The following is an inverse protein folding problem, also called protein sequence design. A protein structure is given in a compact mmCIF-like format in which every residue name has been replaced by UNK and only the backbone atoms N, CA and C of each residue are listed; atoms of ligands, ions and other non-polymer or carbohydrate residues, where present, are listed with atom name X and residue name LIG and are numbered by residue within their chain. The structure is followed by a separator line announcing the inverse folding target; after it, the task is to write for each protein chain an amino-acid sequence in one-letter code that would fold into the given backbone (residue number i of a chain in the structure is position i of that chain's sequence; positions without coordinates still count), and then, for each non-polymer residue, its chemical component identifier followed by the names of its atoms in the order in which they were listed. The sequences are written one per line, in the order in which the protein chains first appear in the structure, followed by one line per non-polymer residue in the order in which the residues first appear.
data_IF_672692853511
#
_entry.id   IF_672692853511
#
_cell.length_a   1.000
_cell.length_b   1.000
_cell.length_c   1.000
_cell.angle_alpha   90.00
_cell.angle_beta   90.00
_cell.angle_gamma   90.00
#
_symmetry.space_group_name_H-M   'P 1'
#
loop_
_entity.id
_entity.type
_entity.pdbx_description
1 polymer ?
#
# COMPACT_ATOMS: atom_id res chain seq x y z
N UNK A 1 -6.93 -6.51 6.09
CA UNK A 1 -8.09 -6.44 6.26
C UNK A 1 -7.90 -5.79 7.89
N UNK A 2 -8.72 -5.03 8.31
CA UNK A 2 -9.27 -4.12 9.75
C UNK A 2 -9.81 -5.86 10.18
N UNK A 3 -9.62 -5.77 11.58
CA UNK A 3 -10.45 -7.04 12.30
C UNK A 3 -11.30 -5.97 12.64
N UNK A 4 -12.71 -6.51 13.06
CA UNK A 4 -14.33 -6.03 13.49
C UNK A 4 -13.90 -5.08 14.91
N UNK A 5 -12.85 -5.46 15.31
CA UNK A 5 -12.25 -4.40 16.76
C UNK A 5 -11.47 -2.97 16.48
N UNK A 6 -10.88 -2.99 14.85
CA UNK A 6 -10.27 -2.34 14.49
C UNK A 6 -11.18 -0.94 13.63
N UNK A 7 -12.03 -2.14 13.02
CA UNK A 7 -13.54 -1.30 12.11
C UNK A 7 -14.15 -0.44 13.38
N UNK A 8 -14.41 -1.02 14.18
CA UNK A 8 -15.08 -0.08 15.64
C UNK A 8 -14.32 1.14 16.11
N UNK A 9 -13.41 0.66 16.50
CA UNK A 9 -12.11 1.77 17.01
C UNK A 9 -12.05 2.96 16.00
N UNK A 10 -11.97 2.67 14.79
CA UNK A 10 -12.11 3.77 13.30
C UNK A 10 -13.64 4.39 13.30
N UNK A 11 -14.48 3.91 13.49
CA UNK A 11 -15.55 4.66 13.34
C UNK A 11 -15.86 5.38 14.26
N UNK A 12 -15.66 5.01 15.18
CA UNK A 12 -15.36 5.60 16.93
C UNK A 12 -14.60 7.03 16.94
N UNK A 13 -13.38 7.14 16.32
CA UNK A 13 -12.68 8.25 15.85
C UNK A 13 -13.60 9.29 14.73
N UNK A 14 -14.32 8.48 14.04
CA UNK A 14 -14.88 9.53 12.96
C UNK A 14 -16.23 9.82 13.46
N UNK A 15 -17.33 9.27 14.57
CA UNK A 15 -17.35 9.50 14.99
C UNK A 15 -17.89 11.06 16.18
N UNK A 16 -16.50 10.76 16.83
CA UNK A 16 -16.21 12.02 17.76
C UNK A 16 -16.07 12.83 17.14
N UNK A 17 -14.94 13.13 15.93
CA UNK A 17 -14.27 14.18 15.60
C UNK A 17 -15.59 14.88 14.10
N UNK A 18 -16.66 13.81 13.88
CA UNK A 18 -17.54 14.96 13.11
C UNK A 18 -17.20 14.96 11.94
N UNK A 19 -15.66 14.73 11.31
CA UNK A 19 -15.09 15.29 10.11
C UNK A 19 -15.83 14.92 9.06
N UNK A 20 -16.21 13.56 8.66
CA UNK A 20 -17.05 12.79 7.36
C UNK A 20 -18.24 13.58 7.33
N UNK A 21 -18.87 13.83 8.75
CA UNK A 21 -20.48 14.63 8.52
C UNK A 21 -20.17 16.32 7.77
N UNK A 22 -19.24 16.99 8.32
CA UNK A 22 -18.92 18.26 7.69
C UNK A 22 -18.20 18.38 6.73
N UNK A 23 -17.22 17.38 6.36
CA UNK A 23 -16.60 17.80 5.00
C UNK A 23 -17.56 18.07 3.96
N UNK A 24 -16.88 18.63 2.95
CA UNK A 24 -17.63 18.87 1.88
C UNK A 24 -17.11 18.07 0.66
N UNK A 25 -15.76 17.69 0.41
CA UNK A 25 -15.06 16.85 0.14
C UNK A 25 -13.91 16.06 0.80
N UNK A 26 -13.78 14.61 0.71
CA UNK A 26 -12.64 13.50 0.53
C UNK A 26 -11.75 13.43 -0.48
N UNK A 27 -10.64 14.03 0.28
CA UNK A 27 -9.32 13.46 -1.52
C UNK A 27 -8.29 13.15 -0.77
N UNK A 28 -8.22 12.11 -1.37
CA UNK A 28 -6.84 11.43 -1.30
C UNK A 28 -5.80 12.24 -0.94
N UNK A 29 -4.33 11.66 -1.00
CA UNK A 29 -3.44 12.68 -0.81
C UNK A 29 -2.69 13.23 -2.30
N UNK A 30 -2.65 12.16 -2.94
CA UNK A 30 -2.58 12.67 -4.67
C UNK A 30 -3.36 13.23 -5.49
N UNK A 31 -4.41 13.37 -5.25
CA UNK A 31 -5.72 13.80 -5.40
C UNK A 31 -5.57 15.44 -4.71
N UNK A 32 -5.33 15.43 -3.68
CA UNK A 32 -5.20 16.63 -3.15
C UNK A 32 -4.23 17.60 -3.64
N UNK A 33 -3.04 16.98 -3.77
CA UNK A 33 -1.95 17.62 -4.35
C UNK A 33 -2.49 18.15 -6.22
N UNK A 34 -3.46 17.65 -6.83
CA UNK A 34 -4.15 17.72 -7.96
C UNK A 34 -4.73 18.76 -7.96
N UNK A 35 -5.52 18.77 -6.75
CA UNK A 35 -6.86 19.76 -6.61
C UNK A 35 -6.12 21.62 -6.04
N UNK A 36 -5.00 21.08 -5.23
CA UNK A 36 -4.10 22.08 -5.48
C UNK A 36 -3.21 23.31 -6.81
N UNK A 37 -2.99 22.02 -7.50
CA UNK A 37 -2.10 22.55 -8.71
C UNK A 37 -3.48 23.26 -9.83
N UNK A 38 -4.77 22.64 -9.63
CA UNK A 38 -5.78 23.02 -10.65
C UNK A 38 -6.81 23.49 -9.63
N UNK A 39 -7.42 23.65 -8.32
CA UNK A 39 -8.82 23.55 -8.22
C UNK A 39 -9.83 22.81 -8.76
N UNK A 40 -9.66 21.90 -9.20
CA UNK A 40 -10.42 20.88 -9.76
C UNK A 40 -9.90 19.83 -8.60
N UNK A 41 -11.39 18.63 -8.46
CA UNK A 41 -11.40 17.29 -7.58
C UNK A 41 -11.19 16.26 -8.66
N UNK A 42 -10.77 15.07 -8.24
CA UNK A 42 -11.22 13.53 -8.85
C UNK A 42 -10.64 12.71 -7.77
N UNK A 43 -10.74 11.94 -8.03
CA UNK A 43 -10.40 10.50 -7.08
C UNK A 43 -10.04 9.75 -8.13
N UNK A 44 -8.83 9.39 -8.03
CA UNK A 44 -8.35 8.23 -8.86
C UNK A 44 -7.97 6.99 -8.32
N UNK A 45 -8.30 6.05 -9.77
CA UNK A 45 -8.87 4.65 -8.99
C UNK A 45 -7.81 3.70 -8.40
N UNK A 46 -6.53 4.01 -9.18
CA UNK A 46 -5.63 3.03 -8.36
C UNK A 46 -5.49 3.52 -6.67
N UNK A 47 -5.31 4.86 -5.95
CA UNK A 47 -5.65 5.48 -5.25
C UNK A 47 -6.58 4.91 -4.44
N UNK A 48 -7.98 5.38 -4.85
CA UNK A 48 -9.19 4.84 -4.41
C UNK A 48 -9.33 3.85 -4.02
N UNK A 49 -8.68 2.64 -4.57
CA UNK A 49 -9.18 1.17 -4.47
C UNK A 49 -8.43 0.93 -3.03
N UNK A 50 -7.75 1.68 -2.54
CA UNK A 50 -6.53 1.20 -1.52
C UNK A 50 -7.46 1.70 -0.06
N UNK A 51 -8.72 2.37 -0.45
CA UNK A 51 -9.98 2.46 0.71
C UNK A 51 -10.52 1.35 1.29
N UNK A 52 -10.74 0.18 0.62
CA UNK A 52 -11.14 -0.86 0.46
C UNK A 52 -12.66 -0.41 0.92
N UNK A 53 -12.83 0.49 0.29
CA UNK A 53 -14.79 1.02 0.20
C UNK A 53 -14.80 0.95 -1.65
N UNK A 54 -14.30 0.32 -2.10
CA UNK A 54 -14.54 0.43 -3.61
C UNK A 54 -14.86 -1.12 -4.13
N UNK A 55 -16.01 -1.57 -5.11
CA UNK A 55 -16.16 -2.53 -5.76
C UNK A 55 -15.07 -2.93 -6.89
N UNK A 56 -14.31 -3.86 -6.53
CA UNK A 56 -13.45 -4.45 -7.60
C UNK A 56 -13.58 -4.39 -8.80
N UNK A 57 -14.77 -4.84 -9.03
CA UNK A 57 -15.70 -5.54 -10.32
C UNK A 57 -15.96 -4.10 -11.34
N UNK A 58 -16.55 -3.28 -10.50
CA UNK A 58 -17.33 -1.89 -11.20
C UNK A 58 -16.41 -0.87 -11.30
N UNK A 59 -15.56 -1.10 -10.55
CA UNK A 59 -14.23 0.23 -10.43
C UNK A 59 -14.87 1.27 -9.90
N UNK A 60 -16.00 1.22 -8.93
CA UNK A 60 -16.98 2.22 -8.22
C UNK A 60 -16.80 2.45 -7.09
N UNK A 61 -17.11 3.37 -6.11
CA UNK A 61 -17.42 3.24 -4.92
C UNK A 61 -18.25 2.58 -4.25
N UNK A 62 -18.48 1.79 -3.33
CA UNK A 62 -19.54 1.12 -3.10
C UNK A 62 -20.82 1.29 -2.22
N UNK A 63 -22.00 2.13 -2.31
CA UNK A 63 -22.76 2.54 -1.80
C UNK A 63 -23.07 2.47 -0.77
N UNK A 64 -23.38 0.83 -1.19
CA UNK A 64 -24.46 -0.03 -0.20
C UNK A 64 -23.38 0.11 1.02
N UNK A 65 -21.87 -0.41 0.98
CA UNK A 65 -21.15 -0.60 1.73
C UNK A 65 -20.64 0.55 3.03
N UNK A 66 -20.78 1.58 1.65
CA UNK A 66 -20.43 3.16 2.50
C UNK A 66 -21.45 3.26 3.72
N UNK A 67 -22.80 3.23 2.88
CA UNK A 67 -24.12 3.10 3.48
C UNK A 67 -23.94 2.75 5.25
N UNK A 68 -23.75 1.31 5.07
CA UNK A 68 -23.32 0.47 6.05
C UNK A 68 -22.68 1.11 7.18
N UNK A 69 -21.57 1.64 6.63
CA UNK A 69 -20.34 2.82 7.73
C UNK A 69 -20.71 3.51 7.91
N UNK A 70 -21.71 4.13 7.25
CA UNK A 70 -22.26 5.38 7.91
C UNK A 70 -21.37 6.55 6.95
N UNK A 71 -20.50 5.89 5.96
CA UNK A 71 -19.88 7.12 5.57
C UNK A 71 -20.67 7.61 3.95
N UNK A 72 -20.54 9.12 4.00
CA UNK A 72 -21.33 9.85 2.97
C UNK A 72 -20.49 9.28 1.91
N UNK A 73 -21.34 8.94 0.66
CA UNK A 73 -20.76 9.11 -0.25
C UNK A 73 -20.19 9.69 -1.22
N UNK A 74 -21.21 11.02 -1.06
CA UNK A 74 -21.14 12.79 -1.77
C UNK A 74 -20.28 13.15 -1.25
N UNK A 75 -19.21 13.25 -0.29
CA UNK A 75 -17.93 13.53 -0.07
C UNK A 75 -16.90 13.02 -1.18
N UNK A 76 -17.42 12.18 -1.75
CA UNK A 76 -15.70 11.46 -2.49
C UNK A 76 -16.06 11.91 -4.26
N UNK A 77 -15.25 12.84 -4.80
CA UNK A 77 -15.50 12.73 -6.31
C UNK A 77 -15.48 11.85 -6.90
N UNK A 78 -15.84 12.10 -8.29
CA UNK A 78 -15.78 11.43 -9.13
C UNK A 78 -14.80 10.03 -9.37
N UNK A 79 -14.84 8.85 -9.58
CA UNK A 79 -13.72 7.93 -9.61
C UNK A 79 -13.42 8.19 -11.36
N UNK A 80 -11.49 8.45 -11.62
CA UNK A 80 -11.01 9.08 -12.63
C UNK A 80 -10.18 8.13 -13.04
N UNK A 81 -10.09 7.50 -14.22
CA UNK A 81 -8.77 6.54 -14.82
C UNK A 81 -7.17 7.30 -14.50
N UNK A 82 -6.20 6.75 -14.32
CA UNK A 82 -4.94 7.14 -14.48
C UNK A 82 -4.74 7.70 -16.09
N UNK A 83 -4.11 8.71 -16.43
CA UNK A 83 -4.34 9.27 -17.61
C UNK A 83 -4.91 10.54 -17.83
N UNK A 84 -6.02 10.65 -17.08
CA UNK A 84 -7.28 11.02 -17.24
C UNK A 84 -6.84 12.69 -16.71
N UNK A 85 -6.83 14.01 -17.56
CA UNK A 85 -6.60 15.36 -17.76
C UNK A 85 -7.25 15.79 -16.56
N UNK A 86 -6.91 16.34 -15.05
CA UNK A 86 -7.38 17.11 -14.60
C UNK A 86 -7.67 18.55 -14.74
N UNK A 87 -6.70 19.28 -15.58
CA UNK A 87 -6.61 20.41 -16.61
C UNK A 87 -5.35 21.47 -16.09
N UNK A 88 -5.24 22.54 -17.15
CA UNK A 88 -4.64 23.61 -16.53
C UNK A 88 -3.95 23.89 -14.91
N UNK A 89 -3.23 24.03 -15.19
CA UNK A 89 -2.83 24.84 -13.62
C UNK A 89 -3.94 26.23 -13.15
N UNK A 90 -3.59 26.32 -11.96
CA UNK A 90 -4.29 27.16 -11.54
C UNK A 90 -3.87 28.93 -11.92
N UNK A 91 -4.16 30.12 -12.32
CA UNK A 91 -3.35 31.11 -12.67
C UNK A 91 -2.82 31.58 -11.87
N UNK A 92 -2.45 31.26 -10.41
CA UNK A 92 -1.77 31.31 -9.39
C UNK A 92 -0.66 30.87 -9.30
N UNK A 93 -0.67 29.42 -9.52
CA UNK A 93 0.24 28.54 -10.07
C UNK A 93 1.19 28.75 -11.11
N UNK A 94 0.58 28.80 -12.00
CA UNK A 94 0.70 29.06 -13.42
C UNK A 94 2.01 30.81 -13.65
N UNK A 95 1.58 31.35 -12.69
CA UNK A 95 2.41 32.72 -12.65
C UNK A 95 3.60 32.34 -11.96
N UNK A 96 3.33 31.42 -10.96
CA UNK A 96 4.68 31.28 -9.84
C UNK A 96 5.78 30.49 -10.80
N UNK A 97 5.19 29.52 -11.70
CA UNK A 97 5.71 28.47 -12.48
C UNK A 97 6.66 29.52 -13.84
N UNK A 98 6.22 30.46 -14.41
CA UNK A 98 6.76 31.17 -15.30
C UNK A 98 5.62 31.10 -16.26
N UNK A 99 4.54 31.12 -15.91
CA UNK A 99 3.63 30.61 -17.13
C UNK A 99 3.06 29.83 -18.48
N UNK A 100 3.77 28.03 -18.16
CA UNK A 100 4.05 27.12 -19.01
C UNK A 100 2.59 26.45 -19.68
N UNK A 101 1.22 26.91 -18.96
CA UNK A 101 0.47 26.43 -19.45
C UNK A 101 0.51 25.19 -19.54
N UNK A 102 1.35 24.57 -18.11
CA UNK A 102 1.22 23.06 -18.33
C UNK A 102 -0.28 22.31 -18.17
N UNK A 103 -0.80 21.49 -18.29
CA UNK A 103 -1.45 20.44 -18.27
C UNK A 103 -1.10 19.26 -17.55
N UNK A 104 -2.05 19.35 -16.13
CA UNK A 104 -2.17 18.64 -15.04
C UNK A 104 -2.80 17.13 -15.29
N UNK A 105 -2.30 15.97 -15.39
CA UNK A 105 -2.62 14.74 -15.82
C UNK A 105 -2.86 13.95 -14.59
N UNK A 106 -3.84 13.03 -13.90
CA UNK A 106 -4.27 12.22 -12.99
C UNK A 106 -3.05 10.97 -13.56
N UNK A 107 -2.03 10.85 -12.02
CA UNK A 107 -1.46 9.08 -12.81
C UNK A 107 -1.76 8.81 -11.60
N UNK A 108 -1.38 7.52 -11.96
CA UNK A 108 -1.56 6.36 -10.87
C UNK A 108 -1.02 6.59 -9.04
N UNK A 109 -2.06 7.26 -8.61
CA UNK A 109 -2.08 7.67 -7.33
C UNK A 109 -1.68 7.04 -6.26
N UNK A 110 -1.69 5.53 -6.52
CA UNK A 110 -0.67 4.46 -5.44
C UNK A 110 0.28 4.48 -5.92
N UNK A 111 1.38 4.74 -5.36
CA UNK A 111 3.05 4.36 -6.12
C UNK A 111 3.67 3.35 -6.35
N UNK A 112 2.54 2.16 -5.54
CA UNK A 112 2.99 0.54 -6.36
C UNK A 112 2.54 0.23 -7.30
N UNK A 113 1.09 0.97 -8.27
CA UNK A 113 0.62 0.98 -8.87
C UNK A 113 1.57 1.25 -10.21
N UNK A 114 2.40 2.44 -10.16
CA UNK A 114 3.12 2.91 -10.93
C UNK A 114 4.52 1.88 -10.90
N UNK A 115 4.73 1.55 -9.75
CA UNK A 115 6.21 0.64 -9.40
C UNK A 115 5.98 -0.52 -10.72
N UNK A 116 4.78 -1.35 -10.18
CA UNK A 116 4.02 -2.16 -10.94
C UNK A 116 4.25 -1.86 -12.97
N UNK A 117 3.31 -0.95 -12.71
CA UNK A 117 3.65 -0.17 -14.19
C UNK A 117 5.10 -0.03 -15.31
N UNK A 118 6.12 0.26 -14.41
CA UNK A 118 7.71 0.43 -14.95
C UNK A 118 8.32 -0.97 -14.45
N UNK A 119 7.86 -2.21 -14.41
CA UNK A 119 8.32 -3.46 -14.60
C UNK A 119 8.52 -3.71 -15.90
N UNK A 120 10.04 -4.01 -16.42
CA UNK A 120 10.36 -4.77 -17.73
C UNK A 120 9.76 -6.05 -17.93
N UNK A 121 8.70 -6.33 -18.10
CA UNK A 121 8.04 -7.29 -18.18
C UNK A 121 7.77 -7.95 -19.29
N UNK A 122 7.58 -9.25 -19.95
CA UNK A 122 7.27 -9.41 -21.13
C UNK A 122 6.38 -10.50 -20.94
N UNK A 123 5.13 -10.42 -21.59
CA UNK A 123 4.24 -10.81 -21.40
C UNK A 123 2.97 -10.97 -20.22
N UNK A 124 1.68 -11.57 -19.95
CA UNK A 124 1.28 -11.21 -18.61
C UNK A 124 1.54 -12.85 -17.76
N UNK A 125 2.18 -13.35 -17.47
CA UNK A 125 2.84 -14.80 -16.56
C UNK A 125 4.06 -13.68 -15.12
N UNK A 126 3.93 -13.17 -15.20
CA UNK A 126 4.50 -12.44 -14.91
C UNK A 126 4.27 -11.85 -13.11
N UNK A 127 5.21 -12.46 -12.17
CA UNK A 127 5.24 -12.03 -10.55
C UNK A 127 5.84 -10.93 -10.40
N UNK A 128 5.69 -9.98 -9.67
CA UNK A 128 6.42 -8.86 -9.11
C UNK A 128 6.60 -8.70 -7.63
N UNK A 129 7.54 -7.94 -7.17
CA UNK A 129 7.48 -7.80 -5.65
C UNK A 129 8.40 -6.37 -5.80
N UNK A 130 7.18 -5.87 -4.88
CA UNK A 130 7.66 -4.14 -4.48
C UNK A 130 8.32 -4.55 -3.25
N UNK A 131 9.58 -4.41 -3.19
CA UNK A 131 9.82 -4.78 -1.93
C UNK A 131 10.84 -3.25 -1.38
N UNK A 132 9.97 -3.01 -0.09
CA UNK A 132 10.19 -1.62 1.07
C UNK A 132 10.40 -2.48 2.44
N UNK A 133 9.89 -1.31 3.24
CA UNK A 133 9.48 -1.60 4.87
C UNK A 133 8.34 -3.11 4.50
N UNK A 134 7.69 -2.53 4.19
CA UNK A 134 6.35 -4.20 3.87
C UNK A 134 7.43 -4.24 2.60
N UNK A 135 6.74 -5.28 1.83
CA UNK A 135 6.79 -5.96 0.32
C UNK A 135 5.68 -6.51 -0.27
N UNK A 136 5.01 -5.70 -1.14
CA UNK A 136 4.10 -6.56 -1.77
C UNK A 136 4.32 -7.26 -2.84
N UNK A 137 3.90 -8.69 -3.20
CA UNK A 137 3.73 -9.09 -4.06
C UNK A 137 2.78 -10.10 -4.54
N UNK A 138 2.95 -9.74 -5.84
CA UNK A 138 0.95 -9.92 -6.50
C UNK A 138 1.96 -10.12 -8.08
N UNK A 139 0.90 -10.03 -8.65
CA UNK A 139 0.28 -10.19 -10.16
C UNK A 139 -0.46 -9.07 -10.59
N UNK A 140 -0.39 -8.75 -12.10
CA UNK A 140 -1.45 -8.10 -12.59
C UNK A 140 -2.57 -9.11 -13.45
N UNK A 141 -3.67 -8.46 -13.44
CA UNK A 141 -5.05 -9.47 -14.05
C UNK A 141 -6.12 -8.36 -14.21
N UNK A 142 -6.47 -8.91 -15.13
CA UNK A 142 -7.77 -7.96 -16.04
C UNK A 142 -9.30 -8.16 -14.88
N UNK A 143 -9.16 -9.31 -14.37
CA UNK A 143 -10.33 -9.58 -13.49
C UNK A 143 -9.91 -9.62 -11.82
N UNK A 144 -10.53 -9.14 -10.99
CA UNK A 144 -10.33 -9.47 -9.65
C UNK A 144 -10.52 -10.95 -9.43
N UNK A 145 -9.41 -11.39 -8.77
CA UNK A 145 -9.86 -12.63 -7.67
C UNK A 145 -10.09 -12.51 -6.20
N UNK A 146 -11.38 -12.87 -6.22
CA UNK A 146 -12.50 -12.88 -4.80
C UNK A 146 -12.97 -14.54 -4.35
N UNK A 147 -12.30 -15.06 -3.45
CA UNK A 147 -12.20 -16.04 -3.87
C UNK A 147 -12.07 -16.43 -2.15
N UNK A 148 -12.31 -17.78 -1.86
CA UNK A 148 -12.20 -18.55 -0.11
C UNK A 148 -10.49 -18.40 -0.04
N UNK A 149 -9.65 -18.82 -0.81
CA UNK A 149 -8.27 -18.68 -1.44
C UNK A 149 -7.70 -17.32 -1.26
N UNK A 150 -8.32 -16.24 -1.86
CA UNK A 150 -7.73 -14.97 -1.75
C UNK A 150 -7.35 -14.29 -0.53
N UNK A 151 -9.12 -14.53 -0.01
CA UNK A 151 -9.36 -14.49 1.68
C UNK A 151 -8.48 -14.96 2.48
N UNK A 152 -8.23 -16.33 1.78
CA UNK A 152 -7.49 -17.16 3.39
C UNK A 152 -6.26 -16.71 3.17
N UNK A 153 -5.51 -16.24 2.26
CA UNK A 153 -4.30 -15.53 2.29
C UNK A 153 -3.97 -14.26 2.47
N UNK A 154 -4.64 -13.51 2.27
CA UNK A 154 -5.02 -11.88 2.53
C UNK A 154 -4.65 -11.43 1.24
N UNK A 155 -5.34 -11.86 0.20
CA UNK A 155 -5.06 -11.45 -1.02
C UNK A 155 -5.60 -10.13 -1.30
N UNK A 156 -5.27 -8.76 -1.62
CA UNK A 156 -6.16 -7.65 -2.11
C UNK A 156 -6.32 -7.27 -3.65
N UNK A 157 -7.13 -6.99 -4.19
CA UNK A 157 -7.29 -6.55 -5.29
C UNK A 157 -7.80 -4.59 -5.64
N UNK A 158 -6.34 -4.27 -5.96
CA UNK A 158 -6.23 -3.08 -6.15
C UNK A 158 -5.76 -2.27 -7.24
N UNK A 159 -6.47 -1.24 -7.68
CA UNK A 159 -6.23 -0.63 -8.95
C UNK A 159 -4.75 -0.66 -9.51
N UNK A 160 -4.72 -0.92 -10.66
CA UNK A 160 -3.41 -0.72 -11.64
C UNK A 160 -3.57 -0.14 -12.43
N UNK A 161 -2.04 0.64 -12.97
CA UNK A 161 -2.04 2.03 -13.51
C UNK A 161 -2.83 1.83 -15.09
N UNK A 162 -3.06 1.11 -15.51
CA UNK A 162 -3.74 0.84 -16.98
C UNK A 162 -5.38 0.22 -17.26
N UNK A 163 -6.30 0.30 -15.54
CA UNK A 163 -7.05 0.35 -15.33
C UNK A 163 -7.03 -1.55 -14.92
N UNK A 164 -5.92 -2.10 -15.42
CA UNK A 164 -5.78 -3.64 -14.63
C UNK A 164 -5.60 -3.65 -12.94
N UNK A 165 -6.26 -4.28 -12.42
CA UNK A 165 -6.54 -5.31 -11.30
C UNK A 165 -4.64 -5.94 -10.75
N UNK A 166 -4.13 -5.10 -9.58
CA UNK A 166 -3.45 -5.82 -8.93
C UNK A 166 -3.78 -6.95 -7.85
N UNK A 167 -3.53 -8.32 -8.10
CA UNK A 167 -3.77 -8.82 -7.09
C UNK A 167 -2.60 -9.17 -6.09
N UNK A 168 -2.44 -8.60 -4.76
CA UNK A 168 -1.37 -8.53 -3.94
C UNK A 168 -1.52 -8.95 -2.98
N UNK A 169 -0.52 -9.26 -2.24
CA UNK A 169 0.00 -9.49 -0.70
C UNK A 169 0.99 -8.92 -0.31
N UNK A 170 0.55 -8.44 0.94
CA UNK A 170 1.93 -7.65 1.92
C UNK A 170 2.36 -8.55 3.03
N UNK A 171 3.07 -8.28 2.46
CA UNK A 171 4.45 -9.29 3.14
C UNK A 171 5.02 -8.40 4.53
N UNK A 172 5.73 -8.62 5.34
CA UNK A 172 6.78 -8.10 6.11
C UNK A 172 7.87 -8.00 5.79
N UNK A 173 8.45 -7.19 4.72
CA UNK A 173 9.49 -7.05 4.16
C UNK A 173 10.94 -6.59 4.92
N UNK A 174 11.39 -5.23 4.32
CA UNK A 174 12.72 -4.79 5.12
C UNK A 174 12.19 -4.46 6.61
N UNK A 175 11.26 -4.48 7.54
CA UNK A 175 11.18 -3.99 8.85
C UNK A 175 12.03 -5.04 9.49
N UNK A 176 11.97 -6.78 9.16
CA UNK A 176 12.53 -7.41 9.46
C UNK A 176 14.23 -7.46 9.73
N UNK A 177 14.90 -6.81 8.77
CA UNK A 177 16.38 -6.38 8.69
C UNK A 177 16.37 -4.96 9.82
N UNK A 178 15.56 -4.19 9.21
CA UNK A 178 15.70 -2.84 9.84
C UNK A 178 15.52 -2.52 11.15
N UNK A 179 14.86 -3.52 12.05
CA UNK A 179 14.28 -3.87 13.01
C UNK A 179 15.39 -4.42 14.17
N UNK A 180 15.99 -5.56 13.01
CA UNK A 180 17.04 -6.40 13.60
C UNK A 180 18.44 -5.23 13.63
N UNK A 181 18.28 -4.50 12.36
CA UNK A 181 20.12 -3.80 12.59
C UNK A 181 19.81 -2.81 13.85
N UNK A 182 18.13 -2.22 14.16
CA UNK A 182 18.03 -1.61 15.10
C UNK A 182 18.59 -2.19 16.73
N UNK A 183 18.26 -3.26 16.80
CA UNK A 183 18.35 -4.23 17.85
C UNK A 183 19.86 -4.07 18.48
N UNK A 184 20.71 -4.07 16.80
CA UNK A 184 22.19 -4.73 17.22
C UNK A 184 22.75 -3.37 17.61
N UNK A 185 22.13 -2.00 17.00
CA UNK A 185 22.75 -1.08 17.69
C UNK A 185 22.52 -0.43 19.00
N UNK A 186 21.55 -0.82 19.78
CA UNK A 186 21.43 -0.77 21.03
C UNK A 186 22.46 -1.92 21.97
N UNK A 187 22.56 -2.99 21.31
CA UNK A 187 23.86 -3.83 21.31
C UNK A 187 25.28 -3.37 21.37
N UNK A 188 25.16 -2.09 20.63
CA UNK A 188 26.65 -1.45 20.57
C UNK A 188 27.43 -2.12 19.29
N UNK A 189 26.69 -2.81 18.13
CA UNK A 189 26.54 -3.55 17.11
C UNK A 189 26.09 -2.28 16.07
N UNK A 190 27.46 -1.88 14.71
CA UNK A 190 26.57 -1.05 14.07
C UNK A 190 27.01 -1.86 12.87
N UNK A 191 26.32 -1.83 12.36
CA UNK A 191 26.59 -2.38 10.88
C UNK A 191 25.46 -1.53 9.44
N UNK A 192 26.21 -1.52 8.55
CA UNK A 192 25.64 -0.79 6.99
C UNK A 192 24.71 -1.97 6.65
N UNK A 193 24.18 -1.42 5.76
CA UNK A 193 22.73 -2.90 4.77
C UNK A 193 24.15 -2.55 3.75
N UNK A 194 25.48 -2.36 3.25
CA UNK A 194 26.38 -3.49 2.96
C UNK A 194 26.84 -4.76 3.31
N UNK A 195 27.33 -4.45 4.37
CA UNK A 195 28.29 -5.53 5.67
C UNK A 195 26.87 -6.88 6.03
N UNK A 196 26.13 -5.99 5.95
CA UNK A 196 24.23 -7.14 6.15
C UNK A 196 24.25 -7.59 4.98
N UNK A 197 24.26 -7.11 4.10
CA UNK A 197 24.25 -8.13 2.61
C UNK A 197 24.99 -9.05 1.92
N UNK A 198 26.31 -8.52 2.24
CA UNK A 198 27.72 -9.06 2.35
C UNK A 198 27.22 -10.68 3.36
N UNK A 199 27.43 -10.53 4.24
CA UNK A 199 26.76 -11.51 5.41
C UNK A 199 26.10 -12.49 5.05
N UNK A 200 24.88 -11.73 4.18
CA UNK A 200 23.33 -12.61 3.92
C UNK A 200 24.12 -13.86 2.63
N UNK A 201 24.68 -12.99 1.70
CA UNK A 201 25.65 -13.62 0.58
C UNK A 201 26.49 -15.35 0.93
N UNK A 202 27.16 -14.77 2.12
CA UNK A 202 27.86 -15.69 2.71
C UNK A 202 27.48 -17.37 3.34
N UNK A 203 26.18 -16.69 3.97
CA UNK A 203 25.39 -17.27 4.66
C UNK A 203 24.92 -18.66 4.14
N UNK A 204 24.40 -19.74 4.41
CA UNK A 204 24.20 -20.93 3.70
C UNK A 204 22.92 -20.51 3.58
N UNK A 205 22.03 -21.03 2.44
CA UNK A 205 20.80 -20.27 1.62
C UNK A 205 19.86 -21.08 2.34
N UNK A 206 18.32 -20.74 2.62
CA UNK A 206 17.41 -21.76 3.23
C UNK A 206 17.68 -22.68 4.18
N UNK A 207 18.54 -22.26 4.96
CA UNK A 207 18.92 -22.60 6.22
C UNK A 207 17.96 -22.72 7.49
N UNK A 208 17.01 -21.44 7.00
CA UNK A 208 16.31 -21.51 8.06
C UNK A 208 14.60 -20.51 7.31
N UNK A 209 14.09 -21.09 7.50
CA UNK A 209 12.81 -20.08 6.42
C UNK A 209 11.35 -19.74 7.51
N UNK A 210 11.50 -18.41 7.90
CA UNK A 210 10.35 -17.99 8.61
C UNK A 210 9.24 -17.53 7.84
N UNK A 211 7.41 -17.64 8.74
CA UNK A 211 6.63 -17.00 8.06
C UNK A 211 6.61 -14.90 8.19
N UNK A 212 7.20 -14.40 7.35
CA UNK A 212 7.30 -12.85 8.27
C UNK A 212 5.82 -12.73 8.22
N UNK A 213 4.41 -13.16 7.99
CA UNK A 213 3.39 -12.69 8.53
C UNK A 213 3.01 -13.15 10.49
N UNK A 214 4.06 -13.90 10.81
CA UNK A 214 3.61 -14.27 12.20
C UNK A 214 3.54 -13.02 13.08
N UNK A 215 2.73 -13.24 13.92
CA UNK A 215 2.28 -11.92 15.14
C UNK A 215 3.20 -11.47 15.51
N UNK A 216 4.14 -12.86 15.92
CA UNK A 216 5.36 -12.42 16.94
C UNK A 216 6.43 -11.46 16.48
N UNK A 217 6.34 -10.72 15.17
CA UNK A 217 7.40 -10.06 14.20
C UNK A 217 6.93 -8.49 13.98
N UNK A 218 5.39 -8.76 14.39
CA UNK A 218 4.80 -7.16 14.06
C UNK A 218 5.21 -5.66 15.11
N UNK A 219 5.91 -6.01 16.41
CA UNK A 219 6.01 -5.94 17.48
C UNK A 219 7.76 -5.33 17.50
N UNK A 220 8.14 -3.65 17.26
CA UNK A 220 9.28 -3.11 17.39
C UNK A 220 9.98 -3.79 18.49
N UNK A 221 11.52 -4.06 19.13
CA UNK A 221 12.04 -3.93 20.40
C UNK A 221 13.22 -5.67 19.41
N UNK A 222 13.34 -6.51 20.33
CA UNK A 222 14.77 -8.03 20.12
C UNK A 222 13.84 -8.34 18.92
N UNK A 223 14.06 -8.50 17.86
CA UNK A 223 13.89 -8.75 16.72
C UNK A 223 14.57 -10.35 16.54
N UNK A 224 15.73 -9.88 16.54
CA UNK A 224 16.59 -11.43 16.54
C UNK A 224 16.35 -12.32 17.48
N UNK A 225 16.21 -11.93 18.58
CA UNK A 225 15.57 -12.94 19.83
C UNK A 225 14.49 -13.58 19.33
N UNK A 226 13.42 -12.62 18.83
CA UNK A 226 11.98 -13.32 18.36
C UNK A 226 12.17 -14.48 16.74
N UNK A 227 13.22 -14.24 16.31
CA UNK A 227 13.60 -15.01 14.87
C UNK A 227 14.10 -16.06 15.42
N UNK A 228 14.65 -16.15 16.55
CA UNK A 228 15.36 -17.43 16.74
C UNK A 228 14.50 -18.11 17.54
N UNK A 229 13.96 -17.67 18.45
CA UNK A 229 12.55 -18.55 19.12
C UNK A 229 11.99 -18.82 18.17
N UNK A 230 11.20 -18.57 16.94
CA UNK A 230 10.38 -18.92 16.22
C UNK A 230 10.90 -20.05 15.48
N UNK A 231 12.44 -20.07 14.94
CA UNK A 231 12.88 -21.22 14.78
C UNK A 231 13.33 -22.12 15.66
N UNK A 232 13.56 -21.86 16.59
CA UNK A 232 13.80 -22.90 17.62
C UNK A 232 11.55 -23.96 18.15
N UNK A 233 10.86 -22.71 17.58
CA UNK A 233 9.66 -23.62 18.13
C UNK A 233 9.27 -24.64 17.15
N UNK A 234 9.68 -23.83 15.54
CA UNK A 234 9.63 -24.65 14.61
C UNK A 234 10.20 -26.30 14.15
N UNK A 235 11.38 -25.91 14.88
CA UNK A 235 12.33 -26.95 14.90
C UNK A 235 13.37 -27.06 14.11
N UNK A 236 13.57 -25.71 13.68
CA UNK A 236 14.41 -25.13 12.25
C UNK A 236 15.42 -24.49 13.48
N UNK A 237 17.13 -24.41 12.61
CA UNK A 237 18.32 -23.94 12.86
C UNK A 237 18.10 -22.84 13.71
N UNK A 238 18.62 -22.38 14.69
CA UNK A 238 18.41 -20.64 15.32
C UNK A 238 19.22 -20.31 13.89
N UNK A 239 19.34 -18.59 13.52
CA UNK A 239 20.20 -18.17 12.89
C UNK A 239 21.31 -18.00 14.48
N UNK A 240 22.56 -17.45 13.44
CA UNK A 240 23.57 -16.61 14.46
C UNK A 240 23.34 -14.96 14.49
#
# INVERSE_FOLDING_TARGET
FMTEEQIKEYLEILDRTNMHKNAAKALLTPDLLGYFLTGKTGCEYSIASTTALMDAKTKEFDAELMEKLGIRADIFPNVVMPGTPLGRLSDKIDAETGHTGAEVVSIAGHDTSCAVAAVPAEGDDVLFISSGTWSLMGIENDEPIINDISRRYSFTNEGGAFGRINIMKNIMGLWLIQESRRQWKREGWEYTFDEMSDAALKSEPFRSIINPDDPSFNAAGDLPARIREYCRSTGQPEPE
#
